data_IF_264760948331
#
_entry.id   IF_264760948331
#
_cell.length_a   1.000
_cell.length_b   1.000
_cell.length_c   1.000
_cell.angle_alpha   90.00
_cell.angle_beta   90.00
_cell.angle_gamma   90.00
#
_symmetry.space_group_name_H-M   'P 1'
#
loop_
_entity.id
_entity.type
_entity.pdbx_description
1 polymer ?
#
# COMPACT_ATOMS: atom_id res chain seq x y z
N UNK A 1 -20.05 31.00 39.53
CA UNK A 1 -19.65 29.88 39.81
C UNK A 1 -18.82 28.95 38.83
N UNK A 2 -17.23 28.68 38.49
CA UNK A 2 -16.23 29.03 39.67
C UNK A 2 -15.81 30.01 39.15
N UNK A 3 -14.84 31.00 40.06
CA UNK A 3 -13.86 32.19 39.11
C UNK A 3 -12.28 31.47 40.22
N UNK A 4 -11.26 31.52 38.80
CA UNK A 4 -10.25 32.61 39.90
C UNK A 4 -9.37 32.70 39.10
N UNK A 5 -8.13 34.02 38.82
CA UNK A 5 -7.29 34.69 38.70
C UNK A 5 -5.95 34.11 37.67
N UNK A 6 -5.86 34.65 36.53
CA UNK A 6 -4.74 35.33 36.47
C UNK A 6 -3.60 36.12 37.63
N UNK A 7 -2.80 35.41 38.06
CA UNK A 7 -1.72 36.99 38.31
C UNK A 7 -0.45 35.84 38.61
N UNK A 8 1.13 36.47 38.48
CA UNK A 8 2.07 36.45 38.15
C UNK A 8 2.36 36.58 39.46
N UNK A 9 3.51 35.81 40.15
CA UNK A 9 4.99 36.41 41.19
C UNK A 9 5.86 34.58 40.66
N UNK A 10 6.76 34.64 40.92
CA UNK A 10 7.93 35.63 41.05
C UNK A 10 8.75 34.88 42.32
N UNK A 11 10.02 34.61 41.88
CA UNK A 11 11.56 34.15 42.65
C UNK A 11 11.93 32.39 42.48
N UNK A 12 13.10 31.74 42.31
CA UNK A 12 14.20 32.74 42.63
C UNK A 12 15.13 32.08 42.15
N UNK A 13 16.38 32.83 41.66
CA UNK A 13 17.65 32.21 41.20
C UNK A 13 18.79 31.11 41.68
N UNK A 14 19.13 30.24 41.17
CA UNK A 14 20.69 29.93 41.01
C UNK A 14 21.33 29.46 39.86
N UNK A 15 21.95 30.56 39.61
CA UNK A 15 23.09 29.88 38.37
C UNK A 15 23.88 29.04 39.67
N UNK A 16 24.21 28.10 39.42
CA UNK A 16 25.85 27.23 39.98
C UNK A 16 26.55 26.75 38.54
N UNK A 17 27.23 27.55 38.01
CA UNK A 17 27.72 27.03 37.11
C UNK A 17 28.96 25.32 37.89
N UNK A 18 28.73 24.32 37.71
CA UNK A 18 29.90 23.53 37.57
C UNK A 18 29.61 22.13 36.32
N UNK A 19 30.18 21.61 36.15
CA UNK A 19 30.11 20.94 35.16
C UNK A 19 29.91 19.42 34.86
N UNK A 20 28.48 19.39 33.56
CA UNK A 20 29.55 18.27 32.69
C UNK A 20 28.55 18.32 31.39
N UNK A 21 29.55 18.81 30.20
CA UNK A 21 28.84 18.94 29.12
C UNK A 21 28.41 17.87 28.25
N UNK A 22 28.45 16.64 29.00
CA UNK A 22 27.90 15.75 28.27
C UNK A 22 26.85 14.62 28.07
N UNK A 23 26.03 15.56 29.03
CA UNK A 23 24.63 14.80 28.98
C UNK A 23 23.70 15.48 28.61
N UNK A 24 23.80 16.85 27.72
CA UNK A 24 22.86 17.59 27.38
C UNK A 24 22.99 17.21 25.91
N UNK A 25 24.11 16.95 24.79
CA UNK A 25 24.42 16.57 24.17
C UNK A 25 23.63 14.68 23.85
N UNK A 26 23.62 14.02 24.76
CA UNK A 26 23.56 12.88 24.94
C UNK A 26 21.66 13.02 24.92
N UNK A 27 21.15 13.93 25.28
CA UNK A 27 19.54 14.26 25.08
C UNK A 27 19.06 14.60 24.20
N UNK A 28 19.98 15.56 23.06
CA UNK A 28 19.30 15.90 21.79
C UNK A 28 19.55 14.79 20.73
N UNK A 29 20.88 14.08 20.93
CA UNK A 29 20.79 12.86 20.16
C UNK A 29 19.81 11.91 20.19
N UNK A 30 19.48 11.78 21.63
CA UNK A 30 18.38 10.26 22.08
C UNK A 30 16.95 10.61 21.39
N UNK A 31 17.06 12.34 21.06
CA UNK A 31 15.58 12.30 20.80
C UNK A 31 15.30 12.93 19.14
N UNK A 32 16.78 13.00 18.34
CA UNK A 32 17.07 12.99 17.16
C UNK A 32 17.69 11.57 16.67
N UNK A 33 17.62 10.90 17.11
CA UNK A 33 18.05 9.31 16.89
C UNK A 33 16.10 8.69 16.80
N UNK A 34 15.70 9.08 17.99
CA UNK A 34 14.21 8.26 18.20
C UNK A 34 12.80 8.91 17.28
N UNK A 35 13.46 10.61 16.48
CA UNK A 35 12.37 11.39 16.08
C UNK A 35 13.15 10.21 14.00
N UNK A 36 14.70 10.17 13.83
CA UNK A 36 15.17 9.78 12.61
C UNK A 36 14.44 8.58 12.42
N UNK A 37 14.60 7.10 13.63
CA UNK A 37 13.66 6.07 13.83
C UNK A 37 12.59 6.01 13.77
N UNK A 38 11.93 6.85 14.14
CA UNK A 38 10.58 7.56 13.65
C UNK A 38 10.39 7.39 12.23
N UNK A 39 10.88 8.22 11.53
CA UNK A 39 10.98 8.78 10.34
C UNK A 39 11.40 7.75 9.38
N UNK A 40 12.50 6.59 9.77
CA UNK A 40 12.88 6.20 9.11
C UNK A 40 11.65 4.95 8.83
N UNK A 41 11.06 4.33 9.86
CA UNK A 41 9.86 3.15 10.38
C UNK A 41 8.97 4.08 9.21
N UNK A 42 8.55 5.23 9.20
CA UNK A 42 7.62 5.46 8.27
C UNK A 42 7.70 5.37 6.94
N UNK A 43 8.83 4.62 6.35
CA UNK A 43 9.64 4.75 4.79
C UNK A 43 9.42 3.58 4.18
N UNK A 44 9.00 2.23 5.56
CA UNK A 44 8.53 1.01 4.78
C UNK A 44 7.66 0.33 5.79
N UNK A 45 6.67 0.80 5.81
CA UNK A 45 5.06 -0.11 6.34
C UNK A 45 5.46 -1.36 5.30
N UNK A 46 5.74 -2.70 5.77
CA UNK A 46 5.46 -3.71 5.00
C UNK A 46 4.02 -3.85 5.01
N UNK A 47 3.51 -3.64 3.58
CA UNK A 47 2.37 -3.67 3.29
C UNK A 47 1.60 -5.36 3.78
N UNK A 48 1.30 -6.00 4.87
CA UNK A 48 1.12 -7.40 5.13
C UNK A 48 0.24 -8.19 3.98
N UNK A 49 -0.22 -7.12 3.43
CA UNK A 49 -1.05 -8.02 2.17
C UNK A 49 0.30 -8.57 1.25
N UNK A 50 1.14 -8.31 0.75
CA UNK A 50 1.90 -8.44 0.04
C UNK A 50 2.29 -10.19 -0.11
N UNK A 51 2.13 -10.18 1.37
CA UNK A 51 2.57 -11.52 1.66
C UNK A 51 1.30 -12.83 0.83
N UNK A 52 0.53 -12.22 1.32
CA UNK A 52 -1.10 -12.99 0.64
C UNK A 52 -0.86 -13.82 -1.13
N UNK A 53 -0.26 -15.06 -0.89
CA UNK A 53 -0.43 -15.59 -1.75
C UNK A 53 -1.57 -16.55 -2.23
N UNK A 54 -1.90 -16.95 -4.03
CA UNK A 54 -2.61 -17.59 -4.11
C UNK A 54 -2.41 -19.12 -3.27
N UNK A 55 -3.72 -19.59 -3.21
CA UNK A 55 -3.65 -21.14 -2.31
C UNK A 55 -3.42 -20.73 -1.10
N UNK A 56 -3.47 -20.02 -0.18
CA UNK A 56 -2.91 -19.76 1.31
C UNK A 56 -4.70 -20.04 1.26
N UNK A 57 -5.00 -20.80 2.75
CA UNK A 57 -6.00 -20.60 3.28
C UNK A 57 -6.56 -19.36 4.07
N UNK A 58 -7.95 -19.40 4.51
CA UNK A 58 -7.90 -18.28 5.37
C UNK A 58 -7.58 -18.09 6.51
N UNK A 59 -7.00 -19.26 7.48
CA UNK A 59 -6.28 -19.64 8.74
C UNK A 59 -5.12 -18.17 8.31
N UNK A 60 -4.32 -18.51 6.98
CA UNK A 60 -3.14 -18.42 7.08
C UNK A 60 -3.32 -16.82 6.74
N UNK A 61 -4.24 -16.68 5.99
CA UNK A 61 -4.52 -14.87 5.41
C UNK A 61 -4.61 -13.89 7.08
N UNK A 62 -5.40 -14.86 7.96
CA UNK A 62 -6.25 -14.25 9.20
C UNK A 62 -4.42 -14.38 10.25
N UNK A 63 -4.02 -15.20 9.88
CA UNK A 63 -2.37 -14.99 10.60
C UNK A 63 -1.70 -13.77 10.40
N UNK A 64 -1.91 -13.25 8.80
CA UNK A 64 -1.25 -11.83 8.36
C UNK A 64 -2.09 -10.82 8.54
N UNK A 65 -3.16 -10.69 8.22
CA UNK A 65 -4.08 -9.26 8.13
C UNK A 65 -4.97 -9.56 9.39
N UNK A 66 -5.31 -10.46 10.32
CA UNK A 66 -6.25 -10.26 11.33
C UNK A 66 -7.69 -10.63 10.57
N UNK A 67 -8.79 -10.70 11.33
CA UNK A 67 -9.87 -11.24 11.49
C UNK A 67 -10.23 -10.34 10.31
N UNK A 68 -10.86 -11.17 9.18
CA UNK A 68 -11.78 -10.18 7.53
C UNK A 68 -13.19 -10.50 8.31
N UNK A 69 -13.61 -8.96 8.14
CA UNK A 69 -15.40 -8.92 7.93
C UNK A 69 -15.91 -10.01 6.39
N UNK A 70 -16.78 -11.10 6.75
CA UNK A 70 -17.75 -11.84 5.98
C UNK A 70 -18.16 -10.79 4.88
N UNK A 71 -18.24 -10.88 3.91
CA UNK A 71 -19.33 -10.04 2.93
C UNK A 71 -19.99 -11.20 1.56
N UNK A 72 -21.24 -10.87 1.50
CA UNK A 72 -22.09 -11.67 0.65
C UNK A 72 -21.56 -12.11 -0.55
N UNK A 73 -21.37 -13.43 -0.67
CA UNK A 73 -21.01 -14.03 -1.64
C UNK A 73 -22.10 -14.38 -3.16
N UNK A 74 -21.51 -13.49 -4.02
CA UNK A 74 -22.16 -13.71 -5.37
C UNK A 74 -21.17 -14.30 -6.48
N UNK A 75 -21.69 -15.06 -6.93
CA UNK A 75 -21.13 -16.26 -8.01
C UNK A 75 -20.08 -15.31 -8.99
N UNK A 76 -19.44 -15.48 -9.35
CA UNK A 76 -18.62 -14.65 -10.13
C UNK A 76 -18.06 -15.93 -11.26
N UNK A 77 -18.24 -15.86 -12.29
CA UNK A 77 -18.47 -17.21 -13.17
C UNK A 77 -18.36 -18.57 -12.96
N UNK A 78 -19.90 -18.90 -12.35
CA UNK A 78 -20.32 -20.19 -11.31
C UNK A 78 -19.34 -20.49 -10.64
N UNK A 79 -18.79 -20.16 -9.83
CA UNK A 79 -18.23 -20.47 -8.59
C UNK A 79 -18.27 -20.02 -7.33
N UNK A 80 -18.61 -21.13 -6.28
CA UNK A 80 -19.41 -20.75 -5.23
C UNK A 80 -18.07 -20.02 -4.43
N UNK A 81 -17.76 -19.11 -3.43
CA UNK A 81 -16.89 -18.96 -2.98
C UNK A 81 -17.16 -17.62 -1.55
N UNK A 82 -16.66 -17.52 -0.30
CA UNK A 82 -16.21 -16.76 0.44
C UNK A 82 -15.20 -15.20 0.13
N UNK A 83 -15.98 -14.33 0.60
CA UNK A 83 -15.35 -13.26 0.12
C UNK A 83 -15.10 -12.39 1.56
N UNK A 84 -14.26 -11.94 1.88
CA UNK A 84 -13.88 -11.28 2.84
C UNK A 84 -12.99 -10.07 2.80
N UNK A 85 -13.58 -8.83 3.34
CA UNK A 85 -12.63 -7.49 3.35
C UNK A 85 -11.93 -7.16 4.58
N UNK A 86 -10.86 -6.84 4.37
CA UNK A 86 -9.85 -5.57 5.41
C UNK A 86 -9.70 -4.49 4.92
N UNK A 87 -10.08 -3.15 5.88
CA UNK A 87 -9.35 -2.08 5.36
C UNK A 87 -8.03 -1.59 6.50
N UNK A 88 -6.80 -2.11 5.62
CA UNK A 88 -5.53 -1.67 6.02
C UNK A 88 -4.87 -0.27 4.84
N UNK A 89 -4.57 0.44 6.53
CA UNK A 89 -4.02 1.85 5.85
C UNK A 89 -4.97 2.90 4.62
N UNK A 90 -6.08 2.76 5.34
CA UNK A 90 -7.22 3.72 4.34
C UNK A 90 -7.40 2.87 2.78
N UNK A 91 -6.29 1.80 2.54
CA UNK A 91 -6.63 0.94 1.70
C UNK A 91 -7.93 -0.57 1.63
N UNK A 92 -9.11 -0.83 0.81
CA UNK A 92 -9.74 -1.85 1.37
C UNK A 92 -9.47 -2.91 0.02
N UNK A 93 -8.67 -4.14 1.23
CA UNK A 93 -8.78 -5.45 0.66
C UNK A 93 -9.53 -6.34 0.76
N UNK A 94 -9.93 -6.54 -0.26
CA UNK A 94 -10.86 -7.82 -0.91
C UNK A 94 -10.69 -8.92 -1.17
N UNK A 95 -10.73 -10.42 -0.57
CA UNK A 95 -10.13 -11.63 -0.83
C UNK A 95 -10.91 -12.87 -0.97
N UNK A 96 -11.48 -13.24 -2.20
CA UNK A 96 -12.34 -14.44 -2.49
C UNK A 96 -11.43 -15.60 -2.70
N UNK A 97 -11.99 -16.73 -1.25
CA UNK A 97 -11.39 -17.63 -1.40
C UNK A 97 -12.42 -18.69 -1.90
N UNK A 98 -12.11 -20.07 -2.76
CA UNK A 98 -12.62 -21.24 -3.63
C UNK A 98 -12.33 -22.06 -2.32
N UNK A 99 -12.89 -23.40 -2.42
CA UNK A 99 -12.53 -24.15 -1.31
C UNK A 99 -11.42 -24.03 -0.21
N UNK A 100 -11.56 -23.15 0.27
CA UNK A 100 -10.88 -22.51 1.42
C UNK A 100 -9.56 -21.73 0.75
N UNK A 101 -9.04 -21.61 -0.59
CA UNK A 101 -7.74 -20.88 -0.81
C UNK A 101 -8.00 -19.83 -1.13
N UNK A 102 -7.41 -18.80 -1.38
CA UNK A 102 -6.93 -17.88 -1.95
C UNK A 102 -7.19 -17.36 -3.81
N UNK A 103 -8.12 -17.15 -4.22
CA UNK A 103 -8.09 -17.54 -5.73
C UNK A 103 -8.22 -16.35 -6.49
N UNK A 104 -8.35 -15.07 -5.82
CA UNK A 104 -8.89 -13.49 -6.31
C UNK A 104 -8.39 -12.93 -5.18
N UNK A 105 -7.31 -11.79 -4.96
CA UNK A 105 -7.04 -10.35 -4.22
C UNK A 105 -7.49 -9.27 -5.11
N UNK A 106 -8.19 -8.29 -4.76
CA UNK A 106 -8.87 -6.93 -5.10
C UNK A 106 -7.97 -5.98 -3.99
N UNK A 107 -7.34 -4.84 -4.41
CA UNK A 107 -7.13 -3.52 -3.57
C UNK A 107 -7.87 -2.36 -4.25
N UNK A 108 -8.34 -1.74 -3.25
CA UNK A 108 -9.19 -0.45 -4.02
C UNK A 108 -8.96 0.64 -2.68
N UNK A 109 -8.54 1.78 -3.09
CA UNK A 109 -8.35 2.78 -2.04
C UNK A 109 -8.25 4.33 -2.41
N UNK A 110 -8.70 5.64 -1.72
CA UNK A 110 -8.53 6.63 -2.48
C UNK A 110 -7.13 7.15 -2.66
N UNK A 111 -6.30 6.17 -2.34
CA UNK A 111 -4.90 6.84 -2.25
C UNK A 111 -4.08 5.95 -3.71
N UNK A 112 -5.00 6.29 -4.33
CA UNK A 112 -4.41 5.67 -5.67
C UNK A 112 -3.32 7.05 -6.32
N UNK A 113 -2.56 6.66 -5.17
CA UNK A 113 -1.27 7.85 -5.31
C UNK A 113 -0.30 7.65 -6.51
N UNK A 114 0.18 9.16 -7.05
CA UNK A 114 1.11 8.54 -7.88
C UNK A 114 2.19 7.44 -7.84
N UNK A 115 1.94 6.86 -8.88
CA UNK A 115 2.84 5.76 -9.00
C UNK A 115 4.28 6.11 -9.80
N UNK A 116 5.32 6.31 -8.69
CA UNK A 116 6.49 6.52 -9.24
C UNK A 116 6.87 7.39 -10.64
N UNK A 117 7.36 7.00 -11.05
CA UNK A 117 7.70 7.70 -12.74
C UNK A 117 6.31 8.18 -13.16
N UNK A 118 6.68 9.28 -13.73
CA UNK A 118 5.65 10.06 -14.55
C UNK A 118 5.83 9.07 -15.88
N UNK A 119 4.23 8.49 -16.38
CA UNK A 119 4.31 7.76 -17.80
C UNK A 119 3.51 8.47 -18.61
N UNK A 120 4.19 8.46 -19.81
CA UNK A 120 3.90 9.80 -21.06
C UNK A 120 3.09 8.19 -22.21
N UNK A 121 2.56 9.00 -22.76
CA UNK A 121 1.74 8.23 -24.30
C UNK A 121 2.61 7.40 -25.25
N UNK A 122 4.01 7.87 -25.63
CA UNK A 122 5.00 7.67 -25.66
C UNK A 122 5.76 6.46 -25.13
N UNK A 123 5.55 6.19 -23.96
CA UNK A 123 5.87 5.03 -22.77
C UNK A 123 5.00 3.80 -22.99
N UNK A 124 3.37 4.54 -23.22
CA UNK A 124 2.27 3.32 -23.47
C UNK A 124 2.14 3.00 -24.49
N UNK A 125 2.72 3.72 -25.37
CA UNK A 125 2.69 2.93 -26.97
C UNK A 125 3.98 2.35 -27.18
N UNK A 126 5.23 2.21 -26.67
CA UNK A 126 6.15 1.31 -26.60
C UNK A 126 5.57 -0.03 -25.78
N UNK A 127 4.63 -0.35 -24.64
CA UNK A 127 4.45 -1.58 -24.31
C UNK A 127 3.11 -2.14 -25.11
N UNK A 128 3.49 -3.44 -25.52
CA UNK A 128 2.55 -4.32 -26.07
C UNK A 128 2.27 -5.48 -25.82
N UNK A 129 1.18 -6.03 -26.44
CA UNK A 129 0.93 -7.35 -25.82
C UNK A 129 1.72 -8.64 -25.53
N UNK A 130 1.83 -9.65 -25.49
CA UNK A 130 2.86 -10.27 -25.33
C UNK A 130 4.02 -10.19 -24.67
N UNK A 131 4.16 -8.95 -24.01
CA UNK A 131 5.45 -8.61 -23.03
C UNK A 131 5.51 -8.95 -21.74
N UNK A 132 6.13 -9.46 -21.00
CA UNK A 132 6.26 -9.49 -19.94
C UNK A 132 6.15 -8.48 -19.36
N UNK A 133 6.21 -9.08 -17.82
CA UNK A 133 6.20 -7.85 -16.77
C UNK A 133 7.16 -7.10 -16.41
N UNK A 134 8.41 -8.14 -16.50
CA UNK A 134 9.60 -7.51 -16.37
C UNK A 134 9.63 -6.38 -17.63
N UNK A 135 10.00 -6.85 -18.58
CA UNK A 135 9.93 -5.68 -19.98
C UNK A 135 9.00 -4.39 -19.92
N UNK A 136 7.52 -4.48 -19.52
CA UNK A 136 6.92 -3.28 -18.90
C UNK A 136 7.44 -2.21 -17.81
N UNK A 137 8.10 -3.64 -16.86
CA UNK A 137 8.89 -2.23 -15.63
C UNK A 137 10.14 -1.37 -16.49
N UNK A 138 10.73 -1.98 -17.20
CA UNK A 138 11.72 -1.77 -18.05
C UNK A 138 11.27 -0.25 -18.67
N UNK A 139 10.77 -0.33 -19.34
CA UNK A 139 9.53 0.61 -19.56
C UNK A 139 8.98 1.97 -19.11
N UNK A 140 7.82 1.46 -18.21
CA UNK A 140 7.08 2.07 -17.56
C UNK A 140 7.72 2.82 -16.23
N UNK A 141 8.61 1.91 -15.57
CA UNK A 141 8.83 1.59 -13.76
C UNK A 141 7.94 0.41 -13.00
N UNK A 142 7.76 0.52 -11.96
CA UNK A 142 6.90 -0.91 -10.79
C UNK A 142 5.57 0.50 -11.17
N UNK A 143 4.67 -0.55 -11.38
CA UNK A 143 2.95 -0.07 -11.23
C UNK A 143 3.01 -0.70 -9.93
N UNK A 144 1.51 -0.25 -9.45
CA UNK A 144 0.99 -0.62 -8.66
C UNK A 144 -0.12 -1.66 -8.57
N UNK A 145 0.02 -2.86 -8.10
CA UNK A 145 -1.02 -4.79 -8.35
C UNK A 145 -2.28 -4.31 -7.67
N UNK A 146 -3.32 -3.91 -7.98
CA UNK A 146 -4.98 -3.91 -7.92
C UNK A 146 -5.39 -4.73 -8.00
N UNK A 147 -5.17 -6.11 -8.73
CA UNK A 147 -5.82 -7.32 -8.61
C UNK A 147 -4.75 -8.79 -9.06
N UNK A 148 -5.03 -9.29 -8.41
CA UNK A 148 -4.10 -10.74 -8.46
C UNK A 148 -5.28 -11.90 -8.14
N UNK A 149 -5.16 -13.19 -9.08
CA UNK A 149 -6.11 -13.99 -9.02
C UNK A 149 -5.97 -14.91 -10.44
N UNK A 150 -6.58 -16.17 -10.40
CA UNK A 150 -7.53 -17.02 -11.52
C UNK A 150 -8.64 -16.40 -11.81
N UNK A 151 -8.70 -16.59 -13.24
CA UNK A 151 -9.91 -16.01 -14.28
C UNK A 151 -9.87 -17.02 -15.30
N UNK A 152 -11.07 -17.97 -15.27
CA UNK A 152 -11.20 -18.99 -16.17
C UNK A 152 -10.03 -19.36 -16.59
N UNK A 153 -9.21 -20.21 -15.39
CA UNK A 153 -8.39 -21.31 -15.78
C UNK A 153 -6.99 -20.38 -15.50
N UNK A 154 -7.05 -19.08 -15.52
CA UNK A 154 -5.78 -18.06 -16.46
C UNK A 154 -5.67 -17.76 -15.17
N UNK A 155 -3.68 -17.42 -15.06
CA UNK A 155 -3.26 -16.59 -13.92
C UNK A 155 -3.14 -15.29 -14.51
N UNK A 156 -4.20 -14.27 -13.75
CA UNK A 156 -4.48 -12.61 -13.90
C UNK A 156 -3.80 -12.02 -13.14
N UNK A 157 -2.87 -11.00 -13.61
CA UNK A 157 -2.57 -10.07 -12.27
C UNK A 157 -2.90 -8.50 -13.17
N UNK A 158 -3.43 -7.48 -12.65
CA UNK A 158 -4.23 -5.60 -12.97
C UNK A 158 -2.95 -5.02 -12.27
N UNK A 159 -2.60 -4.08 -13.16
CA UNK A 159 -1.83 -2.91 -12.35
C UNK A 159 -2.05 -1.88 -13.31
N UNK A 160 -1.62 -0.84 -12.14
CA UNK A 160 -2.23 0.53 -12.47
C UNK A 160 -0.75 1.71 -12.55
N UNK A 161 -0.83 2.84 -13.22
CA UNK A 161 0.27 3.40 -13.29
C UNK A 161 -0.58 4.91 -13.10
N UNK A 162 -0.25 6.03 -11.99
CA UNK A 162 -1.41 7.23 -12.05
C UNK A 162 -0.29 8.53 -11.90
N UNK A 163 -0.05 9.44 -12.65
CA UNK A 163 0.35 10.76 -12.55
C UNK A 163 -0.14 11.92 -11.80
N UNK A 164 0.53 12.76 -11.42
CA UNK A 164 -0.01 13.56 -10.25
C UNK A 164 -0.96 14.48 -10.99
N UNK A 165 -1.19 14.62 -12.21
CA UNK A 165 -1.89 15.33 -12.89
C UNK A 165 -3.79 14.37 -13.33
N UNK A 166 -3.59 12.77 -13.16
CA UNK A 166 -4.64 12.37 -12.67
C UNK A 166 -4.67 11.48 -14.11
N UNK A 167 -3.90 11.36 -14.77
CA UNK A 167 -3.43 10.81 -16.39
C UNK A 167 -2.79 9.37 -15.90
N UNK A 168 -3.40 8.37 -16.40
CA UNK A 168 -3.18 6.85 -15.94
C UNK A 168 -3.44 6.28 -17.09
N UNK A 169 -2.63 4.43 -16.80
CA UNK A 169 -2.99 3.73 -17.29
C UNK A 169 -2.91 2.14 -16.43
N UNK A 170 -3.88 1.29 -17.21
CA UNK A 170 -3.90 -0.10 -16.76
C UNK A 170 -3.79 -1.42 -17.48
N UNK A 171 -2.69 -2.05 -16.96
CA UNK A 171 -2.43 -3.42 -17.35
C UNK A 171 -2.80 -4.43 -16.91
N UNK A 172 -3.45 -5.57 -17.59
CA UNK A 172 -3.82 -6.61 -17.36
C UNK A 172 -2.73 -7.66 -18.02
N UNK A 173 -1.89 -8.20 -17.17
CA UNK A 173 -0.87 -9.41 -17.41
C UNK A 173 -1.73 -10.95 -17.11
N UNK A 174 -1.97 -11.67 -17.98
CA UNK A 174 -2.62 -13.47 -18.20
C UNK A 174 -1.44 -13.93 -18.50
N UNK A 175 -1.22 -15.01 -17.43
CA UNK A 175 -0.14 -16.34 -17.81
C UNK A 175 1.37 -15.38 -17.79
N UNK A 176 1.87 -14.49 -17.13
CA UNK A 176 2.61 -13.69 -17.68
C UNK A 176 3.13 -12.65 -18.26
N UNK A 177 2.28 -12.75 -19.31
CA UNK A 177 2.31 -11.42 -20.60
C UNK A 177 1.30 -10.40 -20.37
N UNK A 178 1.20 -9.70 -20.93
CA UNK A 178 0.54 -8.36 -21.11
C UNK A 178 -0.85 -9.19 -22.00
N UNK A 179 -1.98 -8.90 -21.87
CA UNK A 179 -3.18 -9.45 -22.37
C UNK A 179 -3.84 -8.25 -23.09
N UNK A 180 -3.68 -6.93 -22.02
CA UNK A 180 -4.62 -5.94 -22.39
C UNK A 180 -3.77 -4.57 -22.01
N UNK A 181 -3.92 -3.34 -22.30
CA UNK A 181 -3.62 -2.26 -21.80
C UNK A 181 -4.96 -1.04 -21.87
N UNK A 182 -5.06 0.35 -21.36
CA UNK A 182 -5.97 1.05 -21.41
C UNK A 182 -5.11 1.81 -20.98
N UNK A 183 -5.55 3.46 -21.06
CA UNK A 183 -5.41 4.69 -20.96
C UNK A 183 -5.92 5.52 -20.75
N UNK A 184 -6.41 6.89 -20.14
CA UNK A 184 -6.87 8.00 -19.85
C UNK A 184 -6.06 8.99 -19.97
N UNK A 185 -5.93 10.14 -20.86
CA UNK A 185 -5.76 11.64 -20.84
C UNK A 185 -3.95 11.52 -20.36
N UNK A 186 -2.93 10.49 -21.20
CA UNK A 186 -1.47 10.17 -21.18
C UNK A 186 -1.23 11.50 -22.40
N UNK A 187 -0.20 12.07 -22.15
CA UNK A 187 -0.03 13.21 -22.95
C UNK A 187 1.70 12.85 -23.41
#
# INVERSE_FOLDING_TARGET
MKKILSVVIVLVFAVVLYGCSEGAKKIEESIENENQIRMTNALSIEKPYDDIKKGMSYEEVRAILGDGIETISNSVAGMEGQSYEWKIDGELILIKFIDNKVYLITKSGSDIRHTGKEITINMYNKVREGMSYKEVISILGEGEKLASGKISGKDTATYHWVNKDGSNMHLMIENGKVSMKAQVNLK
#
